data_IF_111781188449
#
_entry.id   IF_111781188449
#
_cell.length_a   1.000
_cell.length_b   1.000
_cell.length_c   1.000
_cell.angle_alpha   90.00
_cell.angle_beta   90.00
_cell.angle_gamma   90.00
#
_symmetry.space_group_name_H-M   'P 1'
#
loop_
_entity.id
_entity.type
_entity.pdbx_description
1 polymer ?
#
# COMPACT_ATOMS: atom_id res chain seq x y z
N UNK A 1 -10.50 -13.74 23.04
CA UNK A 1 -9.74 -14.32 22.42
C UNK A 1 -9.80 -16.39 22.13
N UNK A 2 -10.60 -16.33 20.48
CA UNK A 2 -10.52 -17.93 20.63
C UNK A 2 -8.87 -18.64 20.40
N UNK A 3 -9.85 -19.90 20.97
CA UNK A 3 -7.49 -20.33 20.92
C UNK A 3 -7.28 -20.55 19.72
N UNK A 4 -8.27 -21.22 18.55
CA UNK A 4 -7.47 -20.67 16.82
C UNK A 4 -6.90 -19.45 16.80
N UNK A 5 -7.57 -18.32 16.89
CA UNK A 5 -6.67 -17.05 16.71
C UNK A 5 -5.41 -17.06 17.21
N UNK A 6 -5.21 -17.40 18.60
CA UNK A 6 -4.06 -17.27 19.03
C UNK A 6 -2.87 -18.25 18.38
N UNK A 7 -3.21 -19.84 17.60
CA UNK A 7 -2.66 -19.74 17.19
C UNK A 7 -2.55 -19.37 15.61
N UNK A 8 -3.23 -18.89 15.11
CA UNK A 8 -3.24 -18.57 13.80
C UNK A 8 -2.46 -17.04 14.26
N UNK A 9 -2.49 -16.43 14.97
CA UNK A 9 -1.69 -15.19 15.35
C UNK A 9 -0.03 -15.50 15.45
N UNK A 10 0.20 -16.63 16.07
CA UNK A 10 1.57 -17.07 16.45
C UNK A 10 2.34 -17.44 15.27
N UNK A 11 1.59 -18.06 14.02
CA UNK A 11 1.91 -18.84 12.91
C UNK A 11 2.14 -17.38 12.20
N UNK A 12 1.21 -16.66 11.37
CA UNK A 12 1.41 -15.59 11.37
C UNK A 12 2.11 -14.21 11.88
N UNK A 13 2.88 -14.33 12.73
CA UNK A 13 3.97 -13.86 13.80
C UNK A 13 5.28 -14.24 13.12
N UNK A 14 4.94 -15.55 13.47
CA UNK A 14 6.35 -16.07 12.55
C UNK A 14 6.73 -15.88 10.94
N UNK A 15 6.04 -15.83 10.49
CA UNK A 15 5.97 -15.78 8.96
C UNK A 15 6.10 -14.30 8.82
N UNK A 16 5.44 -12.82 9.43
CA UNK A 16 5.94 -11.52 9.24
C UNK A 16 7.36 -11.38 9.75
N UNK A 17 7.92 -12.18 10.97
CA UNK A 17 9.62 -12.15 11.09
C UNK A 17 10.17 -13.05 10.00
N UNK A 18 9.79 -14.09 9.49
CA UNK A 18 11.14 -14.52 8.31
C UNK A 18 10.63 -13.93 7.15
N UNK A 19 9.37 -13.47 6.37
CA UNK A 19 9.38 -12.79 5.39
C UNK A 19 10.51 -10.77 5.43
N UNK A 20 10.11 -10.50 6.45
CA UNK A 20 10.80 -9.06 7.02
C UNK A 20 12.81 -9.46 6.64
N UNK A 21 13.37 -10.41 6.88
CA UNK A 21 14.29 -10.57 6.62
C UNK A 21 14.56 -10.29 5.42
N UNK A 22 13.83 -10.59 4.20
CA UNK A 22 14.23 -10.53 3.13
C UNK A 22 13.92 -9.27 2.33
N UNK A 23 13.13 -7.65 3.27
CA UNK A 23 13.21 -6.65 3.58
C UNK A 23 14.13 -5.57 2.72
N UNK A 24 14.01 -5.33 1.81
CA UNK A 24 14.85 -4.19 1.33
C UNK A 24 14.44 -2.87 1.28
N UNK A 25 15.24 -1.52 2.09
CA UNK A 25 14.66 -0.85 1.95
C UNK A 25 15.74 0.07 1.43
N UNK A 26 16.81 -0.07 0.44
CA UNK A 26 17.13 0.99 -0.13
C UNK A 26 17.20 0.80 -1.85
N UNK A 27 17.31 1.82 -2.67
CA UNK A 27 16.90 1.64 -3.82
C UNK A 27 18.40 0.67 -4.45
N UNK A 28 17.72 -0.57 -5.26
CA UNK A 28 18.29 -1.47 -5.84
C UNK A 28 18.29 -1.48 -7.13
N UNK A 29 17.12 -0.15 -7.97
CA UNK A 29 16.74 -0.39 -9.36
C UNK A 29 17.66 -0.15 -10.05
N UNK A 30 17.93 -0.02 -11.37
CA UNK A 30 18.51 0.60 -12.04
C UNK A 30 17.72 1.62 -12.81
N UNK A 31 16.70 2.26 -12.37
CA UNK A 31 15.51 2.91 -13.17
C UNK A 31 15.59 4.45 -11.85
N UNK A 32 15.61 5.48 -12.56
CA UNK A 32 15.48 6.56 -11.95
C UNK A 32 14.34 7.57 -12.39
N UNK A 33 13.62 8.55 -11.44
CA UNK A 33 12.87 9.68 -11.83
C UNK A 33 13.01 10.88 -13.03
N UNK A 34 14.42 10.67 -13.15
CA UNK A 34 14.73 12.05 -13.94
C UNK A 34 15.49 11.64 -15.66
N UNK A 35 15.77 10.47 -15.66
CA UNK A 35 15.76 9.93 -16.80
C UNK A 35 14.93 9.19 -17.97
N UNK A 36 13.93 9.55 -17.75
CA UNK A 36 12.51 8.91 -18.08
C UNK A 36 12.75 7.33 -17.76
N UNK A 37 13.59 6.29 -17.18
CA UNK A 37 13.56 4.92 -17.16
C UNK A 37 12.79 4.18 -16.75
N UNK A 38 12.24 5.29 -15.83
CA UNK A 38 10.71 4.40 -14.98
C UNK A 38 9.10 4.83 -16.03
N UNK A 39 8.65 3.96 -16.73
CA UNK A 39 7.85 3.63 -17.49
C UNK A 39 6.37 3.30 -17.26
N UNK A 40 6.23 2.40 -16.16
CA UNK A 40 5.05 1.97 -15.45
C UNK A 40 4.97 2.20 -13.98
N UNK A 41 3.69 2.67 -13.52
CA UNK A 41 3.60 2.42 -12.01
C UNK A 41 2.10 1.92 -11.98
N UNK A 42 2.00 1.14 -11.29
CA UNK A 42 1.11 0.72 -10.72
C UNK A 42 0.24 0.73 -9.13
N UNK A 43 -1.08 1.21 -9.70
CA UNK A 43 -1.89 1.29 -7.78
C UNK A 43 -2.59 -0.06 -8.11
N UNK A 44 -2.53 -0.57 -6.33
CA UNK A 44 -3.36 -1.76 -6.23
C UNK A 44 -3.81 -1.00 -5.04
N UNK A 45 -5.35 -1.58 -4.94
CA UNK A 45 -6.47 -1.78 -3.70
C UNK A 45 -7.36 -2.86 -3.47
N UNK A 46 -7.49 -3.08 -2.33
CA UNK A 46 -8.35 -4.18 -1.95
C UNK A 46 -10.01 -3.14 -0.68
N UNK A 47 -10.97 -3.08 -1.61
CA UNK A 47 -12.16 -2.34 -1.26
C UNK A 47 -13.46 -3.86 -1.15
N UNK A 48 -13.48 -3.63 0.48
CA UNK A 48 -14.88 -4.30 0.82
C UNK A 48 -16.27 -4.05 0.30
N UNK A 49 -17.24 -5.43 -0.22
CA UNK A 49 -18.48 -4.80 -0.41
C UNK A 49 -19.11 -4.22 0.68
N UNK A 50 -20.21 -3.44 0.34
CA UNK A 50 -20.66 -2.49 1.31
C UNK A 50 -21.52 -3.66 2.18
N UNK A 51 -21.54 -3.68 3.38
CA UNK A 51 -22.58 -4.41 4.43
C UNK A 51 -22.30 -5.99 4.21
N UNK A 52 -20.62 -6.20 3.61
CA UNK A 52 -20.19 -7.45 3.52
C UNK A 52 -18.80 -7.36 4.03
N UNK A 53 -18.44 -8.48 4.83
CA UNK A 53 -16.78 -8.52 5.61
C UNK A 53 -15.81 -9.66 5.03
N UNK A 54 -16.34 -10.14 4.51
CA UNK A 54 -15.81 -11.25 3.18
C UNK A 54 -15.93 -10.91 1.82
N UNK A 55 -17.08 -10.37 1.45
CA UNK A 55 -17.07 -9.88 -0.52
C UNK A 55 -16.21 -9.09 -0.40
N UNK A 56 -14.91 -8.93 -1.56
CA UNK A 56 -14.04 -7.50 -1.36
C UNK A 56 -14.09 -7.82 -2.93
N UNK A 57 -13.58 -6.44 -3.28
CA UNK A 57 -12.56 -6.40 -4.75
C UNK A 57 -11.53 -5.99 -4.88
N UNK A 58 -10.44 -6.95 -4.97
CA UNK A 58 -9.53 -6.56 -5.62
C UNK A 58 -8.80 -5.96 -6.38
N UNK A 59 -8.40 -4.64 -6.85
CA UNK A 59 -7.81 -3.93 -8.39
C UNK A 59 -6.66 -3.71 -8.42
N UNK A 60 -6.10 -3.57 -9.77
CA UNK A 60 -4.50 -3.60 -10.30
C UNK A 60 -5.14 -2.50 -11.21
N UNK A 61 -4.03 -1.06 -11.52
CA UNK A 61 -4.05 -0.30 -12.07
C UNK A 61 -2.73 -0.12 -12.79
N UNK A 62 -2.29 0.09 -13.93
CA UNK A 62 -1.44 0.71 -14.16
C UNK A 62 -1.29 1.49 -15.29
N UNK A 63 -0.31 2.49 -14.72
CA UNK A 63 -0.53 3.75 -15.29
C UNK A 63 0.99 3.92 -16.09
N UNK A 64 1.09 5.31 -17.07
CA UNK A 64 2.39 5.81 -17.75
C UNK A 64 2.92 6.81 -16.50
N UNK A 65 4.35 6.59 -16.63
CA UNK A 65 5.01 7.39 -16.13
C UNK A 65 5.91 8.40 -16.60
N UNK A 66 6.08 10.10 -16.61
CA UNK A 66 5.16 10.51 -15.82
C UNK A 66 3.96 11.01 -16.20
N UNK A 67 3.32 10.63 -17.72
CA UNK A 67 1.66 11.12 -17.77
C UNK A 67 0.90 10.94 -16.99
N UNK A 68 0.64 9.96 -15.61
CA UNK A 68 -0.52 8.85 -15.14
C UNK A 68 -1.59 8.89 -16.33
N UNK A 69 -1.23 8.45 -17.48
CA UNK A 69 -2.08 7.78 -18.20
C UNK A 69 -2.70 6.31 -17.69
N UNK A 70 -3.78 5.89 -17.31
CA UNK A 70 -4.25 4.10 -17.30
C UNK A 70 -4.17 3.75 -18.95
N UNK A 71 -3.46 2.61 -18.23
CA UNK A 71 -2.91 1.59 -20.03
C UNK A 71 -3.37 0.43 -19.75
N UNK A 72 -3.95 0.07 -18.50
CA UNK A 72 -4.71 -0.93 -17.93
C UNK A 72 -5.27 -1.03 -16.76
N UNK A 73 -6.64 -1.87 -16.55
CA UNK A 73 -7.18 -2.14 -15.16
C UNK A 73 -7.26 -3.49 -15.61
N UNK A 74 -7.77 -4.31 -14.43
CA UNK A 74 -8.15 -5.45 -13.79
C UNK A 74 -8.38 -5.31 -12.07
N UNK A 75 -9.61 -6.17 -12.13
CA UNK A 75 -10.08 -6.43 -11.18
C UNK A 75 -11.04 -7.88 -11.02
N UNK A 76 -11.05 -8.47 -9.15
CA UNK A 76 -11.45 -9.70 -8.88
C UNK A 76 -12.17 -9.40 -8.09
N UNK A 77 -13.54 -10.20 -8.18
CA UNK A 77 -14.01 -10.25 -6.64
C UNK A 77 -13.64 -11.24 -5.87
N UNK A 78 -13.04 -11.80 -4.67
CA UNK A 78 -12.49 -12.05 -3.89
C UNK A 78 -13.26 -12.42 -2.47
N UNK A 79 -13.22 -13.48 -1.58
CA UNK A 79 -13.57 -13.55 -0.69
C UNK A 79 -12.40 -13.84 0.29
N UNK A 80 -12.33 -12.83 1.10
CA UNK A 80 -11.42 -12.57 2.49
C UNK A 80 -12.20 -13.63 3.76
N UNK A 81 -11.98 -14.63 3.67
CA UNK A 81 -11.94 -15.93 4.45
C UNK A 81 -11.16 -15.61 5.74
N UNK A 82 -10.11 -15.11 5.67
CA UNK A 82 -8.70 -15.38 7.19
C UNK A 82 -9.79 -14.65 8.00
N UNK A 83 -9.07 -14.99 9.30
CA UNK A 83 -10.09 -14.05 10.24
C UNK A 83 -9.39 -12.25 10.48
N UNK A 84 -9.88 -11.27 10.74
CA UNK A 84 -9.58 -10.14 11.34
C UNK A 84 -8.91 -10.01 12.43
N UNK A 85 -6.74 -10.11 12.05
CA UNK A 85 -6.50 -9.84 13.62
C UNK A 85 -5.71 -8.95 13.39
N UNK A 86 -5.94 -7.50 14.41
CA UNK A 86 -4.98 -6.70 14.08
C UNK A 86 -3.38 -6.89 13.68
N UNK A 87 -3.16 -5.55 13.00
CA UNK A 87 -1.66 -5.85 12.18
C UNK A 87 -1.37 -7.06 11.37
N UNK A 88 -2.24 -7.71 11.06
CA UNK A 88 -2.15 -8.99 10.05
C UNK A 88 -3.04 -9.15 8.96
N UNK A 89 -3.33 -7.81 8.59
CA UNK A 89 -4.31 -7.48 7.58
C UNK A 89 -3.82 -8.01 6.19
N UNK A 90 -2.26 -8.04 6.46
CA UNK A 90 -1.63 -8.02 4.81
C UNK A 90 -1.91 -9.62 4.31
N UNK A 91 -1.93 -10.78 5.28
CA UNK A 91 -2.28 -12.20 5.08
C UNK A 91 -3.83 -12.39 4.15
N UNK A 92 -4.99 -11.47 4.76
CA UNK A 92 -6.14 -11.73 4.05
C UNK A 92 -5.88 -11.27 2.55
N UNK A 93 -4.99 -9.91 2.08
CA UNK A 93 -5.12 -9.25 0.69
C UNK A 93 -4.30 -9.64 -0.04
N UNK A 94 -2.82 -9.53 0.64
CA UNK A 94 -1.36 -9.96 -0.21
C UNK A 94 -1.65 -11.23 -1.55
N UNK A 95 -2.01 -11.91 -1.36
CA UNK A 95 -2.49 -13.63 -2.14
C UNK A 95 -3.34 -13.30 -3.36
N UNK A 96 -4.49 -12.30 -3.41
CA UNK A 96 -5.32 -11.30 -4.14
C UNK A 96 -4.42 -10.70 -4.94
N UNK A 97 -3.72 -9.47 -4.55
CA UNK A 97 -2.93 -9.21 -5.45
C UNK A 97 -1.61 -9.27 -5.85
N UNK A 98 -1.32 -10.39 -5.21
CA UNK A 98 0.23 -11.32 -6.14
C UNK A 98 -0.86 -11.77 -7.25
N UNK A 99 -1.85 -12.38 -7.09
CA UNK A 99 -2.21 -13.04 -8.74
C UNK A 99 -2.58 -11.81 -9.66
N UNK A 100 -3.36 -11.08 -9.26
CA UNK A 100 -3.49 -9.82 -10.26
C UNK A 100 -1.91 -9.58 -11.16
N UNK A 101 -1.00 -9.33 -10.33
CA UNK A 101 0.13 -9.11 -10.80
C UNK A 101 0.78 -9.83 -11.92
N UNK A 102 0.80 -10.93 -11.04
CA UNK A 102 1.21 -12.76 -11.85
C UNK A 102 0.26 -12.77 -13.32
N UNK A 103 -1.03 -12.44 -12.64
CA UNK A 103 -1.87 -12.13 -14.14
C UNK A 103 -1.25 -11.37 -15.01
N UNK A 104 -1.13 -9.80 -14.80
CA UNK A 104 -0.31 -8.58 -15.61
C UNK A 104 0.89 -9.34 -16.15
N UNK A 105 1.56 -9.94 -15.67
CA UNK A 105 2.81 -10.44 -16.04
C UNK A 105 2.68 -11.58 -17.15
N UNK A 106 1.99 -12.47 -17.43
CA UNK A 106 1.50 -13.41 -18.06
C UNK A 106 1.00 -12.57 -19.32
N UNK A 107 -0.15 -12.17 -19.23
CA UNK A 107 -1.24 -11.55 -20.34
C UNK A 107 -0.03 -10.66 -21.13
N UNK A 108 0.69 -9.48 -20.11
CA UNK A 108 0.91 -8.26 -20.78
C UNK A 108 2.10 -7.97 -20.20
N UNK A 109 3.42 -8.60 -20.29
CA UNK A 109 4.52 -8.28 -19.82
C UNK A 109 4.85 -6.77 -20.27
N UNK A 110 4.92 -6.48 -21.43
CA UNK A 110 5.53 -5.33 -21.75
C UNK A 110 4.78 -3.57 -20.97
N UNK A 111 3.85 -4.07 -20.23
CA UNK A 111 3.20 -2.96 -19.33
C UNK A 111 3.10 -3.24 -18.10
N UNK A 112 4.14 -4.51 -17.35
CA UNK A 112 4.76 -4.83 -15.89
C UNK A 112 5.20 -3.72 -15.50
N UNK A 113 4.31 -3.53 -14.34
CA UNK A 113 5.09 -1.92 -13.21
C UNK A 113 6.45 -2.09 -12.99
N UNK A 114 7.28 -0.95 -12.75
CA UNK A 114 8.20 -0.74 -12.33
C UNK A 114 8.20 -0.78 -10.61
N UNK A 115 7.24 0.29 -10.22
CA UNK A 115 6.72 0.25 -8.89
C UNK A 115 5.51 0.23 -9.05
N UNK A 116 4.94 -0.37 -7.44
CA UNK A 116 3.73 -0.25 -6.92
C UNK A 116 3.51 0.27 -6.15
N UNK A 117 2.08 1.06 -5.92
CA UNK A 117 1.62 1.76 -4.90
C UNK A 117 0.64 1.07 -4.50
N UNK A 118 0.44 0.74 -3.16
CA UNK A 118 -0.59 -0.14 -2.59
C UNK A 118 -1.47 0.50 -1.06
N UNK A 119 -2.48 1.05 -1.46
CA UNK A 119 -3.31 1.51 -0.52
C UNK A 119 -3.37 0.24 0.76
N UNK A 120 -2.09 0.68 1.99
CA UNK A 120 -1.78 0.13 3.06
C UNK A 120 -0.46 0.57 3.38
N UNK A 121 -0.47 0.28 4.75
CA UNK A 121 0.72 0.77 5.48
C UNK A 121 2.09 -0.21 4.87
N UNK A 122 3.05 -0.14 5.13
CA UNK A 122 4.32 -0.74 4.51
C UNK A 122 4.86 -0.54 6.15
N UNK A 123 6.50 -0.05 5.59
CA UNK A 123 7.55 0.15 6.81
C UNK A 123 6.94 0.36 8.39
N UNK A 124 6.17 1.40 8.06
CA UNK A 124 4.91 2.27 9.07
C UNK A 124 4.35 1.40 9.41
N UNK A 125 4.36 0.72 10.40
CA UNK A 125 3.65 -0.86 11.02
C UNK A 125 4.21 -1.19 12.12
N UNK A 126 3.28 -1.96 13.05
CA UNK A 126 4.17 -2.18 14.52
C UNK A 126 5.40 -3.50 14.35
N UNK A 127 5.03 -3.81 13.48
CA UNK A 127 6.39 -5.06 12.96
C UNK A 127 7.42 -4.78 11.88
N UNK A 128 7.15 -3.51 11.30
CA UNK A 128 7.82 -3.10 10.44
C UNK A 128 7.84 -3.77 8.61
N UNK A 129 6.88 -4.58 9.06
CA UNK A 129 6.11 -5.14 7.51
C UNK A 129 4.75 -5.05 7.42
N UNK A 130 4.27 -4.27 7.04
CA UNK A 130 2.92 -3.71 6.46
C UNK A 130 2.58 -4.79 5.05
N UNK A 131 1.25 -4.46 4.47
CA UNK A 131 0.74 -5.12 3.16
C UNK A 131 1.96 -4.85 1.95
N UNK A 132 2.13 -3.43 2.53
CA UNK A 132 3.26 -3.19 0.91
C UNK A 132 4.69 -3.75 0.97
N UNK A 133 5.10 -4.08 2.16
CA UNK A 133 6.51 -4.77 2.22
C UNK A 133 6.56 -6.41 2.04
N UNK A 134 4.78 -6.64 2.39
CA UNK A 134 4.57 -8.04 2.18
C UNK A 134 4.24 -8.85 0.40
N UNK A 135 3.90 -7.73 -0.14
CA UNK A 135 3.97 -7.74 -1.38
C UNK A 135 4.99 -7.18 -2.28
N UNK A 136 5.50 -6.47 -2.18
CA UNK A 136 7.08 -6.00 -2.22
C UNK A 136 7.87 -7.49 -2.22
N UNK A 137 7.97 -7.92 -0.97
CA UNK A 137 9.36 -9.45 -0.75
C UNK A 137 8.25 -11.09 -1.54
N UNK A 138 6.94 -10.91 -1.25
CA UNK A 138 6.44 -11.54 -2.73
C UNK A 138 6.80 -11.79 -4.08
N UNK A 139 6.59 -10.54 -4.75
CA UNK A 139 6.80 -10.17 -5.82
C UNK A 139 8.28 -10.08 -6.44
N UNK A 140 9.19 -9.22 -5.65
CA UNK A 140 9.97 -8.46 -5.91
C UNK A 140 9.82 -7.74 -6.54
N UNK A 141 8.92 -6.70 -6.59
CA UNK A 141 8.84 -5.26 -6.98
C UNK A 141 9.24 -4.12 -6.04
N UNK A 142 9.66 -2.72 -6.07
CA UNK A 142 9.51 -2.44 -5.03
C UNK A 142 8.03 -1.41 -4.80
N UNK A 143 7.83 -1.42 -3.78
CA UNK A 143 6.29 -1.11 -3.15
C UNK A 143 6.13 0.23 -2.33
N UNK A 144 5.50 1.03 -2.55
CA UNK A 144 5.47 2.08 -1.50
C UNK A 144 4.01 2.24 -1.10
N UNK A 145 3.61 1.81 -0.09
CA UNK A 145 2.41 2.02 1.33
C UNK A 145 1.98 3.07 1.40
N UNK A 146 0.92 3.71 0.62
CA UNK A 146 0.32 5.07 1.02
C UNK A 146 -1.09 4.70 1.93
N UNK A 147 -0.35 4.59 3.11
CA UNK A 147 -1.92 4.82 4.41
C UNK A 147 -1.95 5.83 4.63
N UNK A 148 -3.41 5.54 4.62
CA UNK A 148 -4.79 6.72 5.31
C UNK A 148 -4.40 6.65 6.99
N UNK A 149 -3.86 5.87 7.22
CA UNK A 149 -4.03 5.83 9.02
C UNK A 149 -2.69 5.43 9.32
N UNK A 150 -2.23 6.74 10.14
CA UNK A 150 -1.01 6.33 11.01
C UNK A 150 -1.22 5.26 12.50
N UNK A 151 0.13 4.58 12.05
CA UNK A 151 0.15 3.06 12.96
C UNK A 151 0.95 4.14 14.43
N UNK A 152 0.76 3.71 15.28
CA UNK A 152 1.69 4.12 16.28
C UNK A 152 2.67 3.14 16.54
N UNK A 153 3.91 3.54 16.35
CA UNK A 153 4.99 3.13 16.37
C UNK A 153 6.25 4.04 16.71
N UNK A 154 7.07 3.65 17.27
CA UNK A 154 8.24 4.23 17.74
C UNK A 154 7.81 5.56 18.54
N UNK A 155 6.89 5.88 19.26
CA UNK A 155 6.80 7.22 19.66
C UNK A 155 5.99 8.28 18.79
N UNK A 156 5.43 7.22 17.84
CA UNK A 156 5.06 8.44 16.72
C UNK A 156 3.47 8.40 17.11
N UNK A 157 3.25 9.44 17.58
CA UNK A 157 1.61 9.84 17.95
C UNK A 157 0.94 10.63 17.26
N UNK A 158 -0.39 10.66 16.96
CA UNK A 158 -0.95 11.54 15.67
C UNK A 158 -0.90 13.16 15.97
N UNK A 159 -1.07 13.07 17.13
CA UNK A 159 -1.09 15.10 17.75
C UNK A 159 0.39 15.40 17.71
N UNK A 160 1.30 14.74 17.69
CA UNK A 160 2.39 15.23 17.66
C UNK A 160 2.70 15.24 15.89
N UNK A 161 2.60 14.07 15.02
CA UNK A 161 2.22 14.02 13.73
C UNK A 161 1.69 15.24 13.04
N UNK A 162 0.51 15.52 13.50
CA UNK A 162 -0.51 16.73 13.05
C UNK A 162 0.40 17.85 13.06
N UNK A 163 0.79 18.08 14.19
CA UNK A 163 1.04 19.46 14.42
C UNK A 163 2.10 19.85 13.70
N UNK A 164 3.66 18.89 13.27
CA UNK A 164 4.62 18.99 12.77
C UNK A 164 4.07 19.28 11.65
N UNK A 165 3.19 18.17 10.61
CA UNK A 165 2.83 18.68 9.36
C UNK A 165 2.05 19.60 9.15
N UNK A 166 1.27 20.53 10.30
CA UNK A 166 0.89 21.92 9.72
C UNK A 166 1.91 22.91 10.10
N UNK A 167 2.93 22.37 10.04
CA UNK A 167 3.96 23.44 10.66
C UNK A 167 4.93 23.33 8.96
N UNK A 168 4.68 22.15 8.65
CA UNK A 168 5.98 21.67 7.81
C UNK A 168 5.53 21.81 6.46
N UNK A 169 4.32 21.68 6.26
CA UNK A 169 3.69 20.98 5.26
C UNK A 169 2.52 21.65 5.07
N UNK A 170 2.92 23.42 3.70
CA UNK A 170 2.11 24.22 3.42
C UNK A 170 1.74 23.83 1.92
N UNK A 171 2.28 23.63 1.09
CA UNK A 171 1.91 23.32 -0.56
C UNK A 171 2.29 22.31 -0.83
N UNK A 172 1.67 22.30 -1.75
CA UNK A 172 1.43 20.78 -2.43
C UNK A 172 3.05 20.37 -2.70
N UNK A 173 3.09 18.82 -2.84
CA UNK A 173 4.72 18.64 -2.67
C UNK A 173 5.59 18.85 -1.45
N UNK A 174 4.86 19.67 -0.23
CA UNK A 174 5.63 19.81 0.82
C UNK A 174 5.62 18.32 1.34
N UNK A 175 6.67 17.77 2.41
CA UNK A 175 6.56 16.78 3.06
C UNK A 175 7.13 16.39 4.45
N UNK A 176 6.67 15.40 5.41
CA UNK A 176 7.21 15.69 6.32
C UNK A 176 7.49 14.32 6.70
N UNK A 177 9.00 14.01 7.07
CA UNK A 177 9.60 12.89 7.63
C UNK A 177 8.90 12.45 9.27
N UNK A 178 8.55 11.15 9.51
CA UNK A 178 8.18 10.55 10.60
C UNK A 178 8.86 9.58 10.84
N UNK A 179 9.80 10.57 11.57
CA UNK A 179 11.08 10.30 12.76
C UNK A 179 10.54 9.94 13.68
N UNK A 180 10.49 8.55 14.12
CA UNK A 180 10.21 8.27 16.01
C UNK A 180 11.76 8.21 16.90
N UNK A 181 11.42 7.71 18.13
CA UNK A 181 12.26 7.69 19.25
C UNK A 181 13.74 7.43 18.91
N UNK A 182 13.38 6.35 18.31
CA UNK A 182 15.26 5.13 18.02
C UNK A 182 15.50 6.64 16.51
N UNK A 183 14.91 7.38 16.40
CA UNK A 183 15.70 8.21 15.30
C UNK A 183 15.48 7.47 13.82
N UNK A 184 14.64 6.39 14.19
CA UNK A 184 14.67 5.95 12.62
C UNK A 184 13.43 6.26 12.27
N UNK A 185 13.66 6.66 10.62
CA UNK A 185 12.72 7.50 9.09
C UNK A 185 11.66 6.23 9.20
N UNK A 186 10.52 6.29 9.86
CA UNK A 186 9.55 5.30 9.41
C UNK A 186 8.52 4.89 8.14
N UNK A 187 8.44 6.70 7.50
CA UNK A 187 7.59 7.71 6.17
C UNK A 187 8.08 8.93 6.49
N UNK A 188 6.74 9.28 5.47
CA UNK A 188 6.76 10.90 5.19
C UNK A 188 5.03 10.91 5.60
N UNK A 189 4.42 12.17 5.64
CA UNK A 189 3.43 12.58 5.47
C UNK A 189 3.37 13.64 4.48
N UNK A 190 2.04 14.08 3.66
CA UNK A 190 2.54 14.88 2.77
C UNK A 190 1.15 15.47 2.68
N UNK A 191 0.45 16.87 2.18
CA UNK A 191 -0.53 17.02 1.88
C UNK A 191 -0.81 16.40 0.85
N UNK A 192 -2.51 15.78 0.79
CA UNK A 192 -3.70 15.52 0.04
C UNK A 192 -3.27 16.44 -0.99
N UNK A 193 -2.75 16.56 -2.11
CA UNK A 193 -3.43 17.89 -3.18
C UNK A 193 -4.80 18.03 -2.89
N UNK A 194 -5.81 19.07 -2.74
CA UNK A 194 -6.80 19.37 -2.64
C UNK A 194 -7.20 19.16 -4.21
N UNK A 195 -7.92 18.44 -4.49
CA UNK A 195 -8.91 18.31 -5.97
C UNK A 195 -9.43 19.08 -6.20
N UNK A 196 -9.56 20.06 -7.33
CA UNK A 196 -10.08 21.24 -7.10
C UNK A 196 -11.39 20.05 -7.99
N UNK A 197 -11.80 19.17 -8.36
CA UNK A 197 -13.24 18.86 -9.19
C UNK A 197 -12.94 17.19 -8.42
N UNK A 198 -13.82 17.28 -7.69
CA UNK A 198 -14.57 15.78 -6.79
C UNK A 198 -15.60 15.64 -6.49
N UNK A 199 -16.69 16.64 -6.23
CA UNK A 199 -17.91 16.10 -5.81
C UNK A 199 -18.08 14.29 -5.45
N UNK A 200 -18.56 13.75 -4.92
CA UNK A 200 -18.52 12.32 -4.64
C UNK A 200 -19.57 12.30 -5.07
N UNK A 201 -20.70 12.84 -5.17
CA UNK A 201 -21.85 12.65 -5.60
C UNK A 201 -22.37 13.58 -6.80
N UNK A 202 -22.65 13.04 -7.89
CA UNK A 202 -23.24 13.44 -8.95
C UNK A 202 -23.58 11.77 -9.91
N UNK A 203 -24.81 11.86 -9.99
CA UNK A 203 -25.41 10.85 -10.52
C UNK A 203 -25.25 10.77 -12.30
N UNK A 204 -25.21 9.48 -12.85
CA UNK A 204 -25.02 9.27 -14.36
C UNK A 204 -25.71 10.09 -14.80
N UNK A 205 -25.72 11.33 -16.04
CA UNK A 205 -26.67 11.39 -16.70
C UNK A 205 -27.93 10.50 -17.20
N UNK A 206 -29.21 10.31 -17.29
CA UNK A 206 -30.37 9.62 -17.34
C UNK A 206 -30.21 9.69 -19.15
N UNK A 207 -30.27 8.29 -20.17
CA UNK A 207 -30.35 8.52 -21.10
C UNK A 207 -31.36 9.41 -22.22
#
# INVERSE_FOLDING_TARGET
MDYKDEEVRKAWELEQIELKKQLVTTNLFDWNLDDGSLKYVAGVDISFVKGNEVDACACLIILTWPELKVVHSSFEMVQLTLPYIPGFLAFREVNFLVKLLDKLKAEKPEIYPQLVFVDGNGYLHPRGFGLACHLGVLTGLPCIGVGKTLMYVDGLEIKGVKQKFKKECLKPGDYSLLVGESSQVWGAVSPIPSTPHHSPFSPPPSP
#
